data_IF_122734545726
#
_entry.id   IF_122734545726
#
_cell.length_a   1.000
_cell.length_b   1.000
_cell.length_c   1.000
_cell.angle_alpha   90.00
_cell.angle_beta   90.00
_cell.angle_gamma   90.00
#
_symmetry.space_group_name_H-M   'P 1'
#
loop_
_entity.id
_entity.type
_entity.pdbx_description
1 polymer ?
#
# COMPACT_ATOMS: atom_id res chain seq x y z
N UNK A 1 -2.96 4.13 11.94
CA UNK A 1 -2.22 5.62 11.24
C UNK A 1 -2.51 5.15 10.01
N UNK A 2 -2.49 6.73 9.23
CA UNK A 2 -2.87 6.45 7.91
C UNK A 2 -2.06 6.24 6.98
N UNK A 3 -1.71 5.19 5.98
CA UNK A 3 -0.57 4.99 5.19
C UNK A 3 -0.41 6.12 4.01
N UNK A 4 0.85 6.64 3.52
CA UNK A 4 0.84 7.48 2.43
C UNK A 4 -0.19 7.08 0.98
N UNK A 5 -0.16 5.82 0.74
CA UNK A 5 -1.06 5.46 -0.71
C UNK A 5 -2.28 5.56 -0.48
N UNK A 6 -3.00 5.95 1.06
CA UNK A 6 -4.19 6.51 0.90
C UNK A 6 -4.45 8.12 0.46
N UNK A 7 -3.44 8.80 1.02
CA UNK A 7 -3.44 10.20 0.54
C UNK A 7 -2.46 10.65 -0.51
N UNK A 8 -1.95 10.20 -1.37
CA UNK A 8 -0.89 10.23 -2.43
C UNK A 8 -1.85 11.03 -3.43
N UNK A 9 -2.91 10.95 -3.59
CA UNK A 9 -4.15 11.99 -4.59
C UNK A 9 -4.29 13.01 -4.24
N UNK A 10 -4.06 13.20 -3.43
CA UNK A 10 -4.51 14.75 -2.08
C UNK A 10 -3.41 14.98 -2.09
N UNK A 11 -1.82 14.32 -1.71
CA UNK A 11 -0.62 15.38 -2.25
C UNK A 11 -0.44 15.93 -3.38
N UNK A 12 -0.46 14.81 -4.46
CA UNK A 12 -0.09 15.47 -5.76
C UNK A 12 -1.30 16.36 -6.14
N UNK A 13 -2.39 16.23 -5.78
CA UNK A 13 -3.40 17.59 -5.97
C UNK A 13 -2.85 19.09 -5.05
N UNK A 14 -1.93 18.75 -4.15
CA UNK A 14 -2.02 20.30 -2.96
C UNK A 14 -2.92 20.39 -2.46
N UNK A 15 -3.79 19.59 -2.12
CA UNK A 15 -5.04 19.66 -1.31
C UNK A 15 -4.17 19.31 0.65
N UNK A 16 -3.17 18.13 0.21
CA UNK A 16 -2.47 18.39 1.58
C UNK A 16 -0.96 18.17 1.18
N UNK A 17 -0.23 19.19 2.65
CA UNK A 17 1.35 19.43 3.24
C UNK A 17 1.61 18.62 3.94
N UNK A 18 2.70 18.00 3.70
CA UNK A 18 3.50 16.91 4.29
C UNK A 18 3.87 17.84 5.82
N UNK A 19 3.60 17.28 7.31
CA UNK A 19 4.37 17.74 8.13
C UNK A 19 5.29 16.90 9.30
N UNK A 20 5.57 17.49 10.15
CA UNK A 20 6.51 17.01 11.10
C UNK A 20 7.27 15.83 10.25
N UNK A 21 7.87 16.26 9.21
CA UNK A 21 9.21 15.65 8.17
C UNK A 21 9.90 14.69 9.15
N UNK A 22 10.58 15.61 10.00
CA UNK A 22 12.02 14.79 10.95
C UNK A 22 11.47 13.91 11.79
N UNK A 23 10.05 13.52 12.50
CA UNK A 23 9.72 11.79 12.20
C UNK A 23 8.24 11.08 11.83
N UNK A 24 9.01 10.90 10.47
CA UNK A 24 8.04 10.09 9.48
C UNK A 24 7.00 9.39 10.68
N UNK A 25 5.63 8.93 10.03
CA UNK A 25 5.11 8.10 10.68
C UNK A 25 6.18 5.99 10.66
N UNK A 26 5.45 5.75 11.35
CA UNK A 26 5.86 4.31 11.17
C UNK A 26 5.52 3.85 10.20
N UNK A 27 5.91 2.69 9.51
CA UNK A 27 5.84 2.11 8.60
C UNK A 27 4.75 0.93 8.46
N UNK A 28 3.55 1.00 8.34
CA UNK A 28 2.13 -0.06 8.02
C UNK A 28 2.32 -0.84 7.17
N UNK A 29 1.50 -2.46 7.23
CA UNK A 29 1.67 -3.45 6.63
C UNK A 29 0.24 -3.59 5.76
N UNK A 30 0.41 -3.93 4.68
CA UNK A 30 -0.70 -4.38 4.00
C UNK A 30 -0.72 -5.51 3.57
N UNK A 31 -1.54 -6.83 4.44
CA UNK A 31 -1.70 -7.90 4.31
C UNK A 31 -2.84 -8.37 3.27
N UNK A 32 -3.13 -9.30 2.55
CA UNK A 32 -4.25 -10.33 2.49
C UNK A 32 -4.53 -11.32 3.48
N UNK A 33 -5.47 -11.86 3.68
CA UNK A 33 -5.83 -12.48 4.81
C UNK A 33 -6.85 -13.45 4.14
N UNK A 34 -6.55 -14.97 4.20
CA UNK A 34 -7.64 -16.11 4.01
C UNK A 34 -7.73 -17.10 5.11
N UNK A 35 -8.96 -17.88 4.71
CA UNK A 35 -8.87 -19.09 6.05
C UNK A 35 -7.52 -20.05 5.72
N UNK A 36 -6.97 -20.26 6.97
CA UNK A 36 -6.07 -21.42 7.01
C UNK A 36 -6.59 -22.85 6.86
N UNK A 37 -6.15 -23.48 5.97
CA UNK A 37 -6.27 -24.78 5.61
C UNK A 37 -6.93 -25.34 5.04
N UNK A 38 -8.72 -25.16 5.20
CA UNK A 38 -9.90 -25.97 4.99
C UNK A 38 -10.06 -25.37 3.04
N UNK A 39 -9.96 -24.57 2.41
CA UNK A 39 -10.39 -24.01 1.22
C UNK A 39 -8.68 -23.99 0.29
N UNK A 40 -7.86 -24.01 0.22
CA UNK A 40 -7.30 -24.07 -0.72
C UNK A 40 -7.25 -24.21 -2.39
N UNK A 41 -8.30 -23.63 -2.39
CA UNK A 41 -9.11 -23.68 -3.67
C UNK A 41 -8.19 -22.97 -4.74
N UNK A 42 -7.28 -23.27 -5.97
CA UNK A 42 -6.22 -22.98 -6.67
C UNK A 42 -6.06 -21.37 -7.05
N UNK A 43 -8.00 -21.39 -7.36
CA UNK A 43 -7.88 -19.91 -7.54
C UNK A 43 -8.05 -18.81 -6.88
N UNK A 44 -8.30 -18.78 -5.54
CA UNK A 44 -7.89 -18.70 -4.31
C UNK A 44 -6.72 -17.62 -4.37
N UNK A 45 -5.66 -19.02 -4.12
CA UNK A 45 -4.45 -18.62 -4.22
C UNK A 45 -3.78 -17.74 -5.36
N UNK A 46 -4.53 -18.32 -6.57
CA UNK A 46 -3.88 -17.53 -7.47
C UNK A 46 -4.31 -15.85 -7.53
N UNK A 47 -5.79 -15.76 -7.37
CA UNK A 47 -6.21 -14.66 -7.22
C UNK A 47 -5.31 -13.85 -5.85
N UNK A 48 -4.75 -14.18 -4.67
CA UNK A 48 -3.55 -13.71 -3.96
C UNK A 48 -2.68 -13.46 -4.07
N UNK A 49 -1.96 -14.23 -5.13
CA UNK A 49 -0.77 -14.05 -5.23
C UNK A 49 -0.90 -13.11 -7.08
N UNK A 50 -1.83 -12.73 -7.37
CA UNK A 50 -2.13 -12.23 -8.70
C UNK A 50 -2.25 -10.53 -7.73
N UNK A 51 -3.19 -10.19 -6.68
CA UNK A 51 -3.21 -9.33 -6.04
C UNK A 51 -2.01 -8.75 -5.37
N UNK A 52 -1.51 -9.91 -4.70
CA UNK A 52 0.13 -9.12 -4.13
C UNK A 52 0.97 -8.64 -5.23
N UNK A 53 1.07 -9.51 -6.27
CA UNK A 53 2.19 -8.82 -7.89
C UNK A 53 1.42 -7.21 -7.89
N UNK A 54 0.26 -6.94 -8.15
CA UNK A 54 -0.49 -6.07 -8.46
C UNK A 54 -0.15 -4.45 -7.23
N UNK A 55 -0.44 -5.10 -6.10
CA UNK A 55 -0.42 -4.41 -4.82
C UNK A 55 0.58 -3.49 -4.97
N UNK A 56 1.94 -4.46 -4.98
CA UNK A 56 3.15 -4.03 -4.41
C UNK A 56 3.77 -3.17 -5.88
N UNK A 57 3.32 -3.30 -7.09
CA UNK A 57 3.08 -2.35 -8.07
C UNK A 57 3.23 -1.19 -8.17
N UNK A 58 1.67 -1.12 -7.48
CA UNK A 58 1.00 0.19 -7.10
C UNK A 58 1.77 1.37 -6.44
N UNK A 59 1.91 0.06 -5.27
CA UNK A 59 2.48 1.38 -4.30
C UNK A 59 4.00 1.44 -4.52
N UNK A 60 4.70 0.94 -5.02
CA UNK A 60 5.87 1.23 -5.18
C UNK A 60 6.08 2.39 -6.10
N UNK A 61 5.24 2.51 -7.11
CA UNK A 61 4.90 4.00 -8.10
C UNK A 61 4.27 4.69 -7.02
N UNK A 62 3.73 4.73 -5.93
CA UNK A 62 3.04 6.11 -4.61
C UNK A 62 4.34 6.06 -3.95
N UNK A 63 5.03 5.32 -3.52
CA UNK A 63 6.07 5.49 -2.89
C UNK A 63 7.63 6.08 -3.58
N UNK A 64 7.58 6.45 -5.07
CA UNK A 64 8.73 6.32 -5.69
C UNK A 64 8.52 8.42 -5.88
N UNK A 65 7.19 8.53 -5.26
CA UNK A 65 6.44 9.96 -5.43
C UNK A 65 7.12 10.87 -4.25
N UNK A 66 6.87 10.16 -3.28
CA UNK A 66 7.50 10.81 -1.59
C UNK A 66 8.87 10.93 -1.78
N UNK A 67 9.53 10.13 -3.01
CA UNK A 67 11.39 10.41 -3.14
C UNK A 67 12.07 11.83 -3.70
N UNK A 68 10.63 12.42 -4.51
CA UNK A 68 11.05 13.21 -5.37
C UNK A 68 10.19 14.80 -4.52
N UNK A 69 10.06 14.87 -3.51
CA UNK A 69 9.45 15.84 -2.90
C UNK A 69 10.82 15.70 -1.38
#
# INVERSE_FOLDING_TARGET
>A
MKPAFEVADHLRAGRLVPVAAATPPLPTQLSCLYPHRRFKDPKIRLFVDFMIARCKAEIAGVQASKMAL
#
